data_IF_077820740836
#
_entry.id   IF_077820740836
#
_cell.length_a   1.000
_cell.length_b   1.000
_cell.length_c   1.000
_cell.angle_alpha   90.00
_cell.angle_beta   90.00
_cell.angle_gamma   90.00
#
_symmetry.space_group_name_H-M   'P 1'
#
loop_
_entity.id
_entity.type
_entity.pdbx_description
1 polymer ?
#
# COMPACT_ATOMS: atom_id res chain seq x y z
N UNK A 1 -9.35 4.12 -13.53
CA UNK A 1 -10.19 4.95 -13.04
C UNK A 1 -10.49 5.93 -14.24
N UNK A 2 -9.49 6.75 -14.51
CA UNK A 2 -9.41 7.41 -15.58
C UNK A 2 -10.59 7.13 -16.95
N UNK A 3 -9.73 6.08 -17.22
CA UNK A 3 -10.68 5.62 -18.98
C UNK A 3 -11.65 4.41 -18.38
N UNK A 4 -11.65 4.17 -17.34
CA UNK A 4 -12.70 3.09 -16.86
C UNK A 4 -14.46 3.58 -16.49
N UNK A 5 -15.15 2.59 -17.10
CA UNK A 5 -16.19 3.05 -16.88
C UNK A 5 -17.66 2.75 -15.95
N UNK A 6 -16.96 1.89 -14.88
CA UNK A 6 -17.25 1.28 -13.71
C UNK A 6 -17.08 2.31 -12.56
N UNK A 7 -15.81 3.50 -13.07
CA UNK A 7 -16.13 4.66 -11.93
C UNK A 7 -16.92 6.02 -12.45
N UNK A 8 -17.36 6.69 -11.63
CA UNK A 8 -17.87 8.07 -12.01
C UNK A 8 -17.06 8.71 -12.84
N UNK A 9 -17.15 9.10 -13.95
CA UNK A 9 -16.62 9.86 -14.38
C UNK A 9 -17.45 10.60 -16.14
N UNK A 10 -17.60 11.61 -15.20
CA UNK A 10 -18.39 13.00 -16.48
C UNK A 10 -17.72 13.35 -17.52
N UNK A 11 -16.56 13.41 -17.71
CA UNK A 11 -15.50 13.41 -18.48
C UNK A 11 -14.90 14.96 -18.75
N UNK A 12 -15.76 15.67 -17.36
CA UNK A 12 -15.56 17.21 -17.59
C UNK A 12 -14.63 17.21 -16.30
N UNK A 13 -13.57 18.33 -16.93
CA UNK A 13 -12.14 18.27 -15.57
C UNK A 13 -12.51 18.96 -14.34
N UNK A 14 -13.43 19.72 -14.02
CA UNK A 14 -14.18 20.07 -13.08
C UNK A 14 -14.65 19.13 -11.86
N UNK A 15 -15.12 17.92 -12.60
CA UNK A 15 -15.70 17.07 -11.16
C UNK A 15 -13.99 16.50 -11.12
N UNK A 16 -13.79 16.44 -9.82
CA UNK A 16 -12.68 15.25 -9.42
C UNK A 16 -12.93 13.94 -9.27
N UNK A 17 -12.75 13.58 -10.26
CA UNK A 17 -12.71 11.94 -10.63
C UNK A 17 -12.30 10.92 -9.50
N UNK A 18 -11.05 11.30 -8.82
CA UNK A 18 -10.79 10.79 -7.59
C UNK A 18 -9.47 11.39 -7.33
N UNK A 19 -8.88 11.03 -6.00
CA UNK A 19 -7.94 11.61 -5.07
C UNK A 19 -6.90 10.29 -5.10
N UNK A 20 -5.85 10.63 -5.62
CA UNK A 20 -4.63 10.40 -4.95
C UNK A 20 -3.32 10.81 -4.22
N UNK A 21 -3.45 10.96 -3.01
CA UNK A 21 -2.79 11.99 -2.24
C UNK A 21 -1.76 11.24 -1.43
N UNK A 22 -0.61 11.82 -0.60
CA UNK A 22 -0.30 11.17 0.74
C UNK A 22 -0.94 11.77 1.89
N UNK A 23 -1.41 10.55 2.51
CA UNK A 23 -2.28 10.83 3.63
C UNK A 23 -1.45 11.02 5.10
N UNK A 24 -0.40 9.88 5.30
CA UNK A 24 0.37 10.15 6.49
C UNK A 24 1.27 9.79 6.38
N UNK A 25 2.33 10.44 6.98
CA UNK A 25 4.05 9.68 7.28
C UNK A 25 4.08 9.27 8.65
N UNK A 26 4.28 7.49 8.51
CA UNK A 26 3.69 7.04 9.96
C UNK A 26 4.38 6.29 10.50
N UNK A 27 4.91 6.24 11.28
CA UNK A 27 5.66 5.27 12.26
C UNK A 27 7.03 3.98 11.27
N UNK A 28 6.39 3.50 10.76
CA UNK A 28 6.47 2.53 9.34
C UNK A 28 6.32 2.58 7.90
N UNK A 29 5.55 3.48 7.69
CA UNK A 29 4.98 3.93 6.41
C UNK A 29 4.45 4.95 5.77
N UNK A 30 4.47 5.15 4.40
CA UNK A 30 3.95 6.32 3.97
C UNK A 30 2.46 6.00 3.46
N UNK A 31 1.31 6.75 4.19
CA UNK A 31 0.39 6.09 3.80
C UNK A 31 -0.38 7.40 2.76
N UNK A 32 -1.07 6.43 1.94
CA UNK A 32 -1.79 7.19 0.78
C UNK A 32 -3.24 6.85 0.63
N UNK A 33 -3.48 7.66 0.62
CA UNK A 33 -5.41 8.31 0.23
C UNK A 33 -5.52 7.72 -0.98
N UNK A 34 -6.19 6.91 -1.29
CA UNK A 34 -6.98 6.78 -2.81
C UNK A 34 -8.43 6.69 -2.19
N UNK A 35 -9.28 7.87 -3.39
CA UNK A 35 -10.33 8.29 -3.14
C UNK A 35 -11.15 8.23 -4.36
N UNK A 36 -12.01 7.27 -4.54
CA UNK A 36 -12.95 7.53 -6.40
C UNK A 36 -14.58 7.22 -6.19
N UNK A 37 -15.03 7.39 -6.73
CA UNK A 37 -16.77 7.02 -6.64
C UNK A 37 -17.43 6.20 -7.66
N UNK A 38 -17.87 5.06 -7.60
CA UNK A 38 -17.97 4.11 -8.63
C UNK A 38 -19.65 4.48 -9.29
N UNK A 39 -19.30 4.21 -10.79
CA UNK A 39 -21.08 4.29 -11.32
C UNK A 39 -21.76 3.76 -10.67
N UNK A 40 -21.81 2.85 -10.08
CA UNK A 40 -22.93 1.98 -9.45
C UNK A 40 -23.27 1.88 -8.02
N UNK A 41 -24.72 2.23 -7.85
CA UNK A 41 -24.93 1.87 -5.97
C UNK A 41 -25.20 0.52 -5.91
N UNK A 42 -25.22 -0.57 -6.74
CA UNK A 42 -25.41 -1.71 -6.65
C UNK A 42 -24.21 -2.40 -5.70
N UNK A 43 -24.21 -2.83 -4.13
CA UNK A 43 -23.75 -2.79 -3.41
C UNK A 43 -22.37 -4.36 -3.86
N UNK A 44 -22.82 -5.34 -4.30
CA UNK A 44 -21.78 -6.45 -4.55
C UNK A 44 -21.41 -6.24 -5.96
N UNK A 45 -21.38 -5.23 -6.64
CA UNK A 45 -20.50 -4.85 -7.92
C UNK A 45 -19.89 -4.05 -7.32
N UNK A 46 -20.26 -2.75 -6.07
CA UNK A 46 -19.47 -1.86 -5.30
C UNK A 46 -18.11 -2.98 -4.96
N UNK A 47 -18.26 -3.48 -4.19
CA UNK A 47 -17.43 -4.53 -3.74
C UNK A 47 -16.57 -5.26 -4.92
N UNK A 48 -16.90 -5.81 -5.98
CA UNK A 48 -16.36 -6.34 -6.24
C UNK A 48 -15.21 -5.37 -7.42
N UNK A 49 -15.61 -4.40 -7.98
CA UNK A 49 -14.98 -3.07 -8.17
C UNK A 49 -13.94 -2.72 -7.47
N UNK A 50 -14.29 -2.77 -5.67
CA UNK A 50 -13.37 -2.09 -5.02
C UNK A 50 -11.84 -3.05 -4.57
N UNK A 51 -12.68 -4.57 -4.55
CA UNK A 51 -11.30 -5.60 -4.92
C UNK A 51 -10.72 -5.72 -6.19
N UNK A 52 -10.66 -5.68 -7.03
CA UNK A 52 -10.53 -5.51 -8.57
C UNK A 52 -9.28 -3.93 -8.27
N UNK A 53 -9.96 -2.92 -7.92
CA UNK A 53 -9.03 -1.97 -7.71
C UNK A 53 -8.07 -2.19 -6.72
N UNK A 54 -7.72 -2.41 -5.78
CA UNK A 54 -6.90 -3.18 -4.88
C UNK A 54 -5.83 -3.98 -5.06
N UNK A 55 -6.40 -4.88 -5.83
CA UNK A 55 -5.55 -5.95 -6.78
C UNK A 55 -4.19 -5.00 -7.91
N UNK A 56 -5.27 -4.39 -8.96
CA UNK A 56 -4.68 -3.82 -9.62
C UNK A 56 -3.46 -2.21 -8.56
N UNK A 57 -3.57 -1.85 -7.80
CA UNK A 57 -3.33 -1.21 -7.26
C UNK A 57 -1.52 -1.83 -6.48
N UNK A 58 -1.72 -3.04 -5.98
CA UNK A 58 -1.23 -4.02 -5.48
C UNK A 58 -0.14 -4.61 -6.71
N UNK A 59 -0.23 -5.10 -7.78
CA UNK A 59 0.26 -5.30 -8.59
C UNK A 59 1.55 -3.95 -8.98
N UNK A 60 0.83 -2.76 -9.02
CA UNK A 60 1.55 -1.88 -9.39
C UNK A 60 2.83 -1.23 -8.79
N UNK A 61 2.50 -1.51 -7.38
CA UNK A 61 3.49 -1.39 -6.37
C UNK A 61 4.70 -2.52 -6.32
N UNK A 62 4.39 -3.52 -6.54
CA UNK A 62 4.90 -4.71 -6.63
C UNK A 62 6.46 -4.29 -8.11
N UNK A 63 5.62 -4.19 -9.27
CA UNK A 63 6.01 -4.15 -10.61
C UNK A 63 7.43 -2.76 -10.69
N UNK A 64 6.69 -1.47 -9.77
CA UNK A 64 7.76 -0.19 -9.49
C UNK A 64 8.89 -0.88 -8.29
N UNK A 65 8.88 -1.91 -7.96
CA UNK A 65 10.14 -2.39 -7.06
C UNK A 65 9.66 -1.87 -5.68
N UNK A 66 8.67 -1.42 -5.41
CA UNK A 66 8.29 -1.10 -4.31
C UNK A 66 7.21 -2.21 -3.33
N UNK A 67 6.91 -1.95 -2.19
CA UNK A 67 6.13 -2.71 -1.33
C UNK A 67 5.44 -2.27 -0.63
N UNK A 68 4.12 -3.32 0.49
CA UNK A 68 3.48 -2.82 1.10
C UNK A 68 4.56 -2.31 2.34
N UNK A 69 3.85 -1.58 3.26
CA UNK A 69 4.91 -1.67 4.24
C UNK A 69 4.29 -2.65 5.26
N UNK A 70 5.39 -3.36 6.02
CA UNK A 70 5.27 -3.96 7.39
C UNK A 70 5.79 -3.50 8.59
N UNK A 71 5.29 -3.63 9.82
CA UNK A 71 5.64 -2.64 10.71
C UNK A 71 7.21 -3.42 11.07
N UNK A 72 7.89 -2.00 11.22
CA UNK A 72 9.28 -2.02 11.04
C UNK A 72 10.17 -1.49 12.62
N UNK A 73 11.21 -1.91 13.07
CA UNK A 73 11.88 -1.42 14.46
C UNK A 73 13.40 -1.94 14.06
N UNK A 74 14.02 -1.04 14.54
CA UNK A 74 15.74 -0.95 14.57
C UNK A 74 15.95 -1.12 16.40
N UNK A 75 16.52 -2.51 15.84
CA UNK A 75 17.10 -3.33 16.94
C UNK A 75 18.61 -2.79 17.51
N UNK A 76 18.85 -2.14 18.34
CA UNK A 76 20.51 -1.84 18.93
C UNK A 76 20.80 -3.05 19.83
N UNK A 77 21.73 -4.45 19.71
CA UNK A 77 22.39 -5.02 20.14
C UNK A 77 23.67 -4.34 20.79
N UNK A 78 23.89 -4.64 21.86
CA UNK A 78 25.18 -4.14 22.93
C UNK A 78 25.72 -5.66 22.33
N UNK A 79 25.75 -6.00 23.22
CA UNK A 79 26.71 -7.36 22.70
C UNK A 79 25.61 -8.72 22.75
N UNK A 80 26.42 -9.60 21.67
CA UNK A 80 25.74 -10.69 21.14
C UNK A 80 27.07 -12.03 22.34
N UNK A 81 26.02 -13.05 22.81
CA UNK A 81 26.39 -13.83 22.99
C UNK A 81 27.74 -14.46 21.76
N UNK A 82 29.12 -14.47 22.63
CA UNK A 82 29.67 -14.35 21.83
C UNK A 82 29.89 -16.61 22.30
N UNK A 83 29.80 -17.19 21.00
CA UNK A 83 29.86 -18.43 21.07
C UNK A 83 31.28 -19.18 21.68
N UNK A 84 30.95 -20.20 22.45
CA UNK A 84 31.93 -20.52 23.66
C UNK A 84 33.05 -20.65 22.81
N UNK A 85 34.38 -20.09 23.51
CA UNK A 85 35.57 -19.83 23.88
C UNK A 85 35.73 -21.79 23.37
N UNK A 86 36.70 -21.89 22.49
CA UNK A 86 37.47 -23.06 22.05
C UNK A 86 38.41 -22.82 23.17
N UNK A 87 38.38 -23.53 23.92
CA UNK A 87 39.39 -24.00 25.04
C UNK A 87 40.52 -24.46 24.72
N UNK A 88 41.46 -23.22 24.31
CA UNK A 88 42.78 -23.55 23.91
C UNK A 88 43.75 -24.48 24.91
N UNK A 89 43.65 -26.02 24.74
CA UNK A 89 44.97 -26.55 25.76
C UNK A 89 45.61 -25.76 26.24
N UNK A 90 46.13 -25.71 26.91
CA UNK A 90 47.53 -25.93 27.20
C UNK A 90 47.71 -26.74 29.06
#
# INVERSE_FOLDING_TARGET
>A
IDTDESFANDGSSYFQKGYVRIDNFSDSSIDMLVQCFTNTTDWNKFIEIKENLAMKIKEIVENEKAGFAFPSQSIYVESTPNNNEEILKK
#
